data_IF_067937077962
#
_entry.id   IF_067937077962
#
_cell.length_a   1.000
_cell.length_b   1.000
_cell.length_c   1.000
_cell.angle_alpha   90.00
_cell.angle_beta   90.00
_cell.angle_gamma   90.00
#
_symmetry.space_group_name_H-M   'P 1'
#
loop_
_entity.id
_entity.type
_entity.pdbx_description
1 polymer ?
#
# COMPACT_ATOMS: atom_id res chain seq x y z
N UNK A 1 10.20 76.22 -56.31
CA UNK A 1 10.66 75.32 -56.97
C UNK A 1 10.83 74.02 -56.77
N UNK A 2 10.00 72.67 -56.97
CA UNK A 2 9.37 71.52 -56.54
C UNK A 2 10.72 70.45 -56.79
N UNK A 3 10.47 69.80 -55.77
CA UNK A 3 11.77 68.66 -55.73
C UNK A 3 10.93 67.68 -55.94
N UNK A 4 10.16 66.31 -56.77
CA UNK A 4 10.03 65.19 -56.08
C UNK A 4 10.52 64.35 -56.04
N UNK A 5 9.83 63.71 -54.61
CA UNK A 5 10.83 62.27 -54.24
C UNK A 5 9.96 61.33 -54.86
N UNK A 6 10.65 60.06 -54.88
CA UNK A 6 9.77 58.79 -55.14
C UNK A 6 9.83 58.30 -54.20
N UNK A 7 8.63 57.64 -54.01
CA UNK A 7 8.62 56.57 -52.84
C UNK A 7 8.76 55.18 -53.04
N UNK A 8 9.36 54.44 -52.18
CA UNK A 8 9.95 53.19 -52.29
C UNK A 8 8.13 52.14 -52.14
N UNK A 9 8.23 51.21 -53.03
CA UNK A 9 7.28 49.83 -53.14
C UNK A 9 7.77 49.12 -51.17
N UNK A 10 6.81 49.09 -50.55
CA UNK A 10 7.09 48.11 -49.54
C UNK A 10 6.38 46.73 -50.17
N UNK A 11 7.19 45.71 -50.17
CA UNK A 11 6.56 44.26 -50.29
C UNK A 11 6.36 43.86 -48.60
N UNK A 12 4.87 43.90 -48.72
CA UNK A 12 4.15 43.26 -47.61
C UNK A 12 5.20 41.16 -47.80
N UNK A 13 5.89 41.19 -46.76
CA UNK A 13 6.09 39.48 -46.53
C UNK A 13 4.81 39.02 -45.83
N UNK A 14 4.02 37.77 -46.35
CA UNK A 14 3.20 37.68 -45.31
C UNK A 14 3.43 36.30 -44.63
N UNK A 15 4.23 36.94 -43.18
CA UNK A 15 4.74 35.28 -42.40
C UNK A 15 3.29 34.82 -41.96
N UNK A 16 2.92 33.24 -42.97
CA UNK A 16 1.98 32.22 -42.59
C UNK A 16 2.98 31.64 -40.97
N UNK A 17 2.01 32.49 -39.78
CA UNK A 17 2.21 31.13 -38.32
C UNK A 17 1.68 30.43 -38.68
N UNK A 18 1.88 29.30 -38.85
CA UNK A 18 1.75 27.89 -37.93
C UNK A 18 1.49 27.68 -36.75
N UNK A 19 0.47 27.73 -36.70
CA UNK A 19 0.26 27.45 -34.73
C UNK A 19 0.31 26.16 -34.71
N UNK A 20 1.08 25.43 -34.41
CA UNK A 20 1.78 24.19 -33.82
C UNK A 20 0.99 24.19 -32.12
N UNK A 21 -0.12 23.46 -32.15
CA UNK A 21 -1.20 23.08 -30.59
C UNK A 21 -0.16 22.22 -30.28
N UNK A 22 0.56 22.23 -29.22
CA UNK A 22 1.38 21.43 -28.22
C UNK A 22 0.08 20.81 -27.41
N UNK A 23 0.34 19.64 -28.38
CA UNK A 23 -0.98 18.30 -27.14
C UNK A 23 -0.14 18.31 -26.17
N UNK A 24 -0.41 18.90 -24.73
CA UNK A 24 -0.08 18.35 -23.66
C UNK A 24 -0.90 16.90 -23.57
N UNK A 25 -0.06 15.93 -23.47
CA UNK A 25 -0.44 14.74 -23.23
C UNK A 25 0.01 14.56 -21.79
N UNK A 26 -1.27 15.00 -20.96
CA UNK A 26 -1.34 14.54 -19.39
C UNK A 26 -1.09 13.03 -19.42
N UNK A 27 0.23 12.73 -19.12
CA UNK A 27 0.36 11.42 -18.28
C UNK A 27 -0.45 10.91 -17.40
N UNK A 28 -1.18 10.36 -17.15
CA UNK A 28 -1.67 9.75 -15.95
C UNK A 28 -0.84 8.83 -15.23
N UNK A 29 -0.45 9.39 -14.41
CA UNK A 29 0.83 8.11 -13.67
C UNK A 29 -0.59 7.32 -13.21
N UNK A 30 0.25 5.92 -13.85
CA UNK A 30 -0.86 4.64 -13.66
C UNK A 30 0.13 4.94 -11.74
N UNK A 31 -1.12 4.54 -10.81
CA UNK A 31 -0.55 4.46 -9.69
C UNK A 31 0.67 3.04 -9.51
N UNK A 32 1.54 3.45 -9.16
CA UNK A 32 3.00 2.04 -9.79
C UNK A 32 1.96 0.76 -9.04
N UNK A 33 1.86 -0.03 -9.70
CA UNK A 33 1.79 -1.94 -9.47
C UNK A 33 2.60 -1.65 -8.84
N UNK A 34 3.28 -2.18 -7.26
CA UNK A 34 4.73 -2.36 -6.86
C UNK A 34 5.00 -4.09 -7.73
N UNK A 35 6.45 -3.89 -8.29
CA UNK A 35 7.03 -4.71 -8.84
C UNK A 35 7.78 -5.42 -7.99
N UNK A 36 7.02 -6.42 -7.36
CA UNK A 36 7.19 -6.69 -6.36
C UNK A 36 8.28 -7.94 -7.21
N UNK A 37 9.54 -8.33 -6.41
CA UNK A 37 10.23 -9.73 -6.80
C UNK A 37 9.06 -10.80 -7.13
N UNK A 38 9.35 -11.87 -8.02
CA UNK A 38 9.30 -13.16 -8.02
C UNK A 38 9.20 -14.32 -6.45
N UNK A 39 10.27 -13.70 -6.13
CA UNK A 39 10.34 -14.63 -4.56
C UNK A 39 9.66 -13.74 -3.18
N UNK A 40 9.53 -12.52 -3.35
CA UNK A 40 8.11 -11.92 -2.44
C UNK A 40 6.69 -12.47 -2.99
N UNK A 41 6.65 -12.32 -4.08
CA UNK A 41 4.78 -12.86 -4.74
C UNK A 41 4.97 -14.12 -4.47
N UNK A 42 5.61 -15.06 -4.42
CA UNK A 42 5.32 -17.15 -3.62
C UNK A 42 5.64 -16.72 -2.32
N UNK A 43 6.44 -15.74 -1.61
CA UNK A 43 5.83 -15.59 -0.03
C UNK A 43 4.60 -15.29 0.04
N UNK A 44 4.07 -14.26 -0.29
CA UNK A 44 2.66 -13.69 -0.42
C UNK A 44 1.71 -14.66 -1.13
N UNK A 45 1.60 -15.35 -1.78
CA UNK A 45 0.98 -16.62 -1.97
C UNK A 45 0.87 -17.66 -0.77
N UNK A 46 2.44 -18.03 -0.56
CA UNK A 46 1.90 -18.76 0.44
C UNK A 46 1.40 -17.85 1.77
N UNK A 47 1.35 -17.00 2.09
CA UNK A 47 0.47 -16.35 3.30
C UNK A 47 -0.76 -16.04 2.95
N UNK A 48 -1.21 -15.67 1.78
CA UNK A 48 -2.89 -16.23 0.80
C UNK A 48 -3.19 -17.41 1.10
N UNK A 49 -2.27 -18.64 1.32
CA UNK A 49 -2.71 -19.92 1.38
C UNK A 49 -3.05 -20.08 2.83
N UNK A 50 -2.10 -19.78 3.51
CA UNK A 50 -1.73 -20.43 5.13
C UNK A 50 -3.33 -19.27 6.00
N UNK A 51 -3.86 -18.23 5.88
CA UNK A 51 -4.56 -17.11 5.83
C UNK A 51 -6.30 -17.56 5.40
N UNK A 52 -6.09 -17.99 4.05
CA UNK A 52 -7.24 -18.03 3.49
C UNK A 52 -8.67 -18.87 4.27
N UNK A 53 -8.03 -19.71 5.34
CA UNK A 53 -9.26 -20.01 6.34
C UNK A 53 -10.09 -19.37 7.27
N UNK A 54 -9.31 -17.64 7.57
CA UNK A 54 -9.72 -16.77 8.38
C UNK A 54 -10.58 -15.86 7.45
N UNK A 55 -11.12 -16.15 6.07
CA UNK A 55 -12.34 -15.63 5.47
C UNK A 55 -13.39 -16.12 6.25
N UNK A 56 -13.59 -16.77 7.28
CA UNK A 56 -14.51 -17.76 8.15
C UNK A 56 -14.43 -16.85 9.14
N UNK A 57 -14.35 -15.78 9.70
CA UNK A 57 -14.22 -15.44 11.39
C UNK A 57 -13.93 -16.11 12.33
N UNK A 58 -15.01 -17.14 12.56
CA UNK A 58 -15.55 -18.26 13.51
C UNK A 58 -13.97 -18.97 13.57
N UNK A 59 -13.22 -19.38 12.25
CA UNK A 59 -12.09 -19.55 12.70
C UNK A 59 -10.80 -18.95 13.39
N UNK A 60 -10.93 -18.02 13.00
CA UNK A 60 -9.81 -16.68 13.09
C UNK A 60 -10.25 -16.54 15.14
N UNK A 61 -11.21 -16.52 15.37
CA UNK A 61 -12.22 -16.30 16.96
C UNK A 61 -11.27 -17.86 17.39
N UNK A 62 -11.42 -18.84 17.36
CA UNK A 62 -10.72 -20.32 17.47
C UNK A 62 -9.64 -20.78 17.80
N UNK A 63 -9.25 -19.97 16.86
CA UNK A 63 -7.80 -19.91 16.53
C UNK A 63 -6.93 -18.96 17.80
N UNK A 64 -7.63 -17.97 18.18
CA UNK A 64 -7.19 -17.06 19.46
C UNK A 64 -6.89 -15.60 19.15
N UNK A 65 -7.82 -15.43 18.06
CA UNK A 65 -7.25 -14.20 17.64
C UNK A 65 -8.29 -13.15 18.31
N UNK A 66 -8.03 -12.10 19.04
CA UNK A 66 -9.06 -11.29 19.35
C UNK A 66 -8.71 -9.67 19.00
N UNK A 67 -9.70 -9.14 19.69
CA UNK A 67 -10.07 -7.59 18.88
C UNK A 67 -9.31 -6.79 19.73
N UNK A 68 -8.44 -6.42 19.34
CA UNK A 68 -7.19 -4.92 19.87
C UNK A 68 -7.90 -3.91 19.31
N UNK A 69 -8.36 -3.54 18.56
CA UNK A 69 -8.65 -2.09 17.98
C UNK A 69 -9.11 -1.90 16.81
N UNK A 70 -9.31 -0.42 16.17
CA UNK A 70 -9.56 -0.14 14.75
C UNK A 70 -8.62 0.73 14.51
N UNK A 71 -7.98 0.94 13.63
CA UNK A 71 -6.93 1.43 13.30
C UNK A 71 -7.36 1.93 11.66
N UNK A 72 -7.11 3.38 11.12
CA UNK A 72 -7.83 4.19 10.36
C UNK A 72 -6.75 4.07 8.72
N UNK A 73 -7.65 3.56 7.79
CA UNK A 73 -7.00 2.96 6.92
C UNK A 73 -6.43 1.40 6.95
N UNK A 74 -6.39 1.13 7.63
CA UNK A 74 -6.35 -0.82 7.75
C UNK A 74 -7.44 -0.89 8.35
N UNK A 75 -8.30 -0.82 8.97
CA UNK A 75 -9.56 -1.85 9.81
C UNK A 75 -9.63 -2.21 11.14
N UNK A 76 -10.27 -3.21 11.42
CA UNK A 76 -10.57 -3.97 12.97
C UNK A 76 -9.16 -4.88 12.87
N UNK A 77 -8.32 -4.91 13.25
CA UNK A 77 -6.86 -5.30 14.36
C UNK A 77 -7.83 -6.38 15.07
N UNK A 78 -7.39 -7.48 15.08
CA UNK A 78 -7.11 -9.11 15.35
C UNK A 78 -6.03 -9.56 15.97
N UNK A 79 -5.59 -9.81 17.06
CA UNK A 79 -4.05 -10.15 17.21
C UNK A 79 -4.13 -11.71 17.75
N UNK A 80 -3.17 -12.49 17.60
CA UNK A 80 -3.28 -13.47 18.55
C UNK A 80 -1.80 -13.39 19.69
N UNK A 81 -2.02 -13.15 20.77
CA UNK A 81 -1.08 -12.98 21.42
C UNK A 81 -0.39 -14.30 21.91
N UNK A 82 -0.55 -15.63 21.35
CA UNK A 82 -0.02 -16.84 21.78
C UNK A 82 0.94 -17.26 21.14
N UNK A 83 0.89 -16.52 19.77
CA UNK A 83 2.27 -16.87 18.60
C UNK A 83 2.88 -15.56 18.62
N UNK A 84 2.51 -14.76 19.43
CA UNK A 84 3.82 -13.43 19.04
C UNK A 84 5.15 -14.14 19.81
N UNK A 85 5.98 -14.25 19.21
CA UNK A 85 7.74 -14.77 19.36
C UNK A 85 8.75 -13.69 19.08
N UNK A 86 9.60 -14.29 18.37
CA UNK A 86 10.68 -13.92 18.24
C UNK A 86 11.17 -13.88 16.63
N UNK A 87 10.56 -14.70 15.74
CA UNK A 87 10.53 -15.00 14.81
C UNK A 87 9.46 -14.08 13.74
N UNK A 88 9.90 -14.19 12.80
CA UNK A 88 9.33 -13.73 11.46
C UNK A 88 8.10 -14.84 10.54
N UNK A 89 7.13 -15.59 10.55
CA UNK A 89 6.45 -16.71 10.47
C UNK A 89 5.70 -16.01 9.32
N UNK A 90 5.96 -16.34 7.83
CA UNK A 90 4.99 -16.26 6.98
C UNK A 90 3.68 -16.69 6.43
N UNK A 91 3.78 -18.12 7.37
CA UNK A 91 2.28 -18.44 7.75
C UNK A 91 1.78 -18.32 8.59
N UNK A 92 2.03 -17.76 9.73
CA UNK A 92 1.38 -17.27 11.19
C UNK A 92 1.49 -15.98 11.45
N UNK A 93 1.23 -15.16 10.66
CA UNK A 93 1.00 -13.50 10.67
C UNK A 93 0.39 -13.98 12.31
N UNK A 94 0.82 -12.54 13.34
CA UNK A 94 0.31 -12.79 14.59
C UNK A 94 -0.81 -12.08 14.33
N UNK A 95 -1.29 -10.87 13.47
CA UNK A 95 -2.40 -9.88 13.47
C UNK A 95 -3.06 -10.33 11.94
N UNK A 96 -4.66 -9.73 12.07
CA UNK A 96 -5.24 -10.02 10.80
C UNK A 96 -6.00 -9.24 11.10
N UNK A 97 -6.31 -7.78 9.72
CA UNK A 97 -7.26 -6.76 9.91
C UNK A 97 -8.44 -7.63 8.67
N UNK A 98 -9.51 -7.20 9.56
CA UNK A 98 -11.04 -7.08 8.66
C UNK A 98 -11.66 -5.88 8.95
N UNK A 99 -12.56 -5.47 7.79
CA UNK A 99 -13.59 -4.67 7.60
C UNK A 99 -15.30 -5.06 7.70
N UNK A 100 -15.88 -4.18 8.33
CA UNK A 100 -17.57 -4.42 8.28
C UNK A 100 -17.69 -5.02 6.88
N UNK A 101 -18.74 -6.29 6.46
CA UNK A 101 -19.05 -6.09 5.25
C UNK A 101 -20.70 -7.49 5.61
N UNK A 102 -21.54 -6.78 5.01
CA UNK A 102 -22.72 -7.47 4.79
C UNK A 102 -22.93 -8.33 6.00
N UNK A 103 -22.81 -7.21 7.41
CA UNK A 103 -22.98 -7.81 9.16
C UNK A 103 -22.36 -9.26 9.12
N UNK A 104 -20.91 -9.38 8.41
CA UNK A 104 -20.06 -10.19 8.42
C UNK A 104 -18.34 -9.12 8.76
N UNK A 105 -17.60 -9.96 9.00
CA UNK A 105 -16.35 -9.87 8.84
C UNK A 105 -15.68 -9.86 7.40
N UNK A 106 -15.29 -9.28 6.47
CA UNK A 106 -14.20 -9.38 5.53
C UNK A 106 -13.23 -8.97 5.99
N UNK A 107 -11.89 -10.35 5.92
CA UNK A 107 -10.20 -10.08 5.73
C UNK A 107 -10.03 -9.63 4.82
N UNK A 108 -8.77 -8.59 5.20
CA UNK A 108 -8.15 -7.46 3.92
C UNK A 108 -7.00 -7.55 4.04
N UNK A 109 -5.91 -7.87 4.98
CA UNK A 109 -4.59 -8.35 5.64
C UNK A 109 -4.25 -8.91 6.72
N UNK A 110 -2.59 -8.84 6.60
CA UNK A 110 -2.22 -9.65 7.56
C UNK A 110 -1.08 -8.78 8.10
N UNK A 111 -1.12 -9.11 9.43
CA UNK A 111 -0.06 -8.12 10.49
C UNK A 111 1.40 -9.20 10.82
N UNK A 112 2.18 -8.87 11.13
CA UNK A 112 3.64 -9.70 11.85
C UNK A 112 4.18 -9.43 12.59
N UNK A 113 4.41 -9.65 14.06
CA UNK A 113 4.62 -9.01 15.02
C UNK A 113 5.72 -9.31 15.78
N UNK A 114 6.71 -8.47 15.97
CA UNK A 114 8.33 -8.98 16.58
C UNK A 114 8.68 -7.96 17.73
N UNK A 115 8.29 -8.25 18.93
CA UNK A 115 8.99 -7.85 20.48
C UNK A 115 10.37 -7.59 20.02
N UNK A 116 10.75 -5.95 20.21
CA UNK A 116 11.48 -5.56 20.36
C UNK A 116 12.52 -5.36 21.27
N UNK A 117 12.14 -6.47 22.40
CA UNK A 117 13.15 -7.40 23.46
C UNK A 117 13.97 -8.72 22.39
N UNK A 118 13.62 -9.06 21.26
CA UNK A 118 13.95 -10.13 20.51
C UNK A 118 15.34 -9.59 19.77
N UNK A 119 15.15 -8.24 19.14
CA UNK A 119 16.02 -7.68 18.11
C UNK A 119 15.82 -5.78 18.18
N UNK A 120 16.55 -5.20 18.39
CA UNK A 120 16.83 -3.70 18.40
C UNK A 120 16.78 -3.14 16.87
N UNK A 121 16.52 -3.86 15.88
CA UNK A 121 16.80 -3.25 14.42
C UNK A 121 15.25 -4.09 13.83
N UNK A 122 14.88 -3.56 13.10
CA UNK A 122 14.04 -4.10 12.06
C UNK A 122 14.57 -5.89 12.35
N UNK A 123 13.39 -7.00 12.05
CA UNK A 123 13.76 -8.19 11.42
C UNK A 123 13.94 -8.38 10.10
N UNK A 124 14.52 -9.42 9.46
CA UNK A 124 14.17 -9.78 8.19
C UNK A 124 12.62 -10.05 7.96
N UNK A 125 12.22 -9.76 6.58
CA UNK A 125 10.39 -10.12 6.03
C UNK A 125 11.02 -10.35 5.14
N UNK A 126 9.89 -10.41 4.55
CA UNK A 126 9.98 -11.00 3.28
C UNK A 126 10.93 -10.85 2.23
N UNK A 127 10.97 -11.33 1.54
CA UNK A 127 12.39 -11.70 0.57
C UNK A 127 12.23 -10.46 -0.62
N UNK A 128 13.36 -9.36 -1.08
CA UNK A 128 13.07 -8.53 -1.62
C UNK A 128 13.25 -7.36 -0.29
N UNK A 129 12.98 -6.02 -1.24
CA UNK A 129 13.25 -5.03 -0.26
C UNK A 129 12.40 -3.50 -0.03
N UNK A 130 11.20 -4.68 -0.58
CA UNK A 130 9.68 -3.73 -0.65
C UNK A 130 8.98 -3.76 0.37
N UNK A 131 9.34 -4.36 1.45
CA UNK A 131 8.76 -4.10 2.64
C UNK A 131 9.39 -3.66 3.89
N UNK A 132 8.23 -2.79 4.37
CA UNK A 132 9.07 -1.79 5.89
C UNK A 132 7.94 -2.47 7.27
N UNK A 133 9.32 -2.73 7.98
CA UNK A 133 9.02 -2.90 9.46
C UNK A 133 8.72 -1.47 10.44
N UNK A 134 7.86 -1.53 11.08
CA UNK A 134 7.23 -0.01 11.57
C UNK A 134 7.60 -0.40 13.32
N UNK A 135 8.43 0.41 14.00
CA UNK A 135 8.16 0.49 15.10
C UNK A 135 7.12 0.97 16.25
N UNK A 136 6.52 0.03 16.70
CA UNK A 136 5.34 0.69 17.39
C UNK A 136 5.89 1.12 19.28
N UNK A 137 6.01 1.94 19.71
CA UNK A 137 6.45 2.40 20.61
C UNK A 137 5.59 2.37 22.00
N UNK A 138 3.92 2.60 21.69
CA UNK A 138 2.82 2.52 22.96
C UNK A 138 2.46 1.04 23.16
N UNK A 139 2.58 1.02 24.43
CA UNK A 139 1.77 -0.17 25.37
C UNK A 139 3.19 -1.43 25.08
N UNK A 140 3.04 -2.67 24.25
CA UNK A 140 3.95 -3.39 24.24
C UNK A 140 4.76 -2.73 22.79
N UNK A 141 6.46 -2.35 22.78
CA UNK A 141 7.00 -2.32 22.07
C UNK A 141 7.42 -3.28 21.43
N UNK A 142 7.27 -2.83 20.01
CA UNK A 142 7.23 -4.13 18.96
C UNK A 142 7.62 -3.47 17.21
N UNK A 143 8.41 -4.63 16.45
CA UNK A 143 8.02 -4.12 14.98
C UNK A 143 7.00 -4.51 14.98
N UNK A 144 6.60 -4.06 13.67
CA UNK A 144 5.06 -4.29 13.09
C UNK A 144 5.49 -4.56 11.50
N UNK A 145 4.87 -5.53 10.95
CA UNK A 145 4.99 -5.51 9.36
C UNK A 145 3.56 -6.32 8.93
N UNK A 146 2.75 -4.92 8.04
CA UNK A 146 1.26 -5.34 7.83
C UNK A 146 1.87 -5.58 6.02
N UNK A 147 0.76 -6.50 5.22
CA UNK A 147 0.60 -6.94 4.04
C UNK A 147 -1.05 -6.89 3.64
N UNK A 148 -1.46 -5.98 2.57
CA UNK A 148 -2.44 -6.12 2.00
C UNK A 148 -2.91 -7.25 1.28
N UNK A 149 -2.78 -8.24 1.68
CA UNK A 149 -2.97 -9.53 0.54
C UNK A 149 -4.12 -9.94 0.48
N UNK A 150 -5.08 -9.28 0.61
CA UNK A 150 -6.34 -9.73 0.27
C UNK A 150 -7.60 -8.56 -0.22
N UNK A 151 -6.79 -7.62 0.53
CA UNK A 151 -7.94 -6.01 0.10
C UNK A 151 -6.40 -5.44 -0.94
N UNK A 152 -6.04 -5.70 -2.06
CA UNK A 152 -5.15 -5.03 -2.75
C UNK A 152 -5.08 -3.42 -2.44
N UNK A 153 -3.95 -2.73 -1.61
CA UNK A 153 -4.12 -1.51 -1.42
C UNK A 153 -2.76 -0.87 -2.71
N UNK A 154 -3.60 0.49 -3.51
CA UNK A 154 -2.82 1.37 -4.73
C UNK A 154 -1.66 1.98 -3.98
N UNK A 155 -1.07 2.16 -2.65
CA UNK A 155 -0.28 3.02 -2.54
C UNK A 155 0.52 1.98 -2.19
N UNK A 156 1.05 0.34 -2.33
CA UNK A 156 1.76 -0.45 -1.92
C UNK A 156 0.80 -1.91 -1.41
N UNK A 157 2.02 -2.84 -1.75
CA UNK A 157 1.58 -3.99 -0.80
C UNK A 157 1.70 -4.53 0.30
N UNK A 158 2.70 -3.35 1.42
CA UNK A 158 3.42 -3.29 2.24
C UNK A 158 2.64 -1.95 3.30
N UNK A 159 2.18 -0.99 2.23
CA UNK A 159 1.66 0.43 3.09
C UNK A 159 0.96 0.39 4.08
N UNK A 160 0.87 0.80 5.15
CA UNK A 160 -0.13 1.10 6.34
C UNK A 160 -1.65 1.56 5.78
N UNK A 161 -1.44 2.92 5.25
CA UNK A 161 -2.86 3.31 4.78
C UNK A 161 -3.50 2.40 3.32
N UNK A 162 -4.73 1.85 3.66
CA UNK A 162 -4.99 2.09 2.93
C UNK A 162 -6.69 2.60 2.15
N UNK A 163 -7.11 3.57 0.84
CA UNK A 163 -7.57 4.34 0.93
C UNK A 163 -8.91 3.75 0.58
N UNK A 164 -9.03 2.11 0.69
CA UNK A 164 -10.23 1.58 0.04
C UNK A 164 -10.62 1.03 1.53
N UNK A 165 -10.28 0.85 2.87
CA UNK A 165 -10.55 0.70 4.24
C UNK A 165 -11.70 2.08 4.50
N UNK A 166 -12.30 1.15 5.31
CA UNK A 166 -13.60 2.59 5.35
C UNK A 166 -12.64 3.25 6.58
N UNK A 167 -13.18 4.52 6.63
CA UNK A 167 -12.62 4.98 8.36
C UNK A 167 -13.57 3.92 9.59
N UNK A 168 -13.02 4.17 10.73
CA UNK A 168 -13.21 3.91 11.93
C UNK A 168 -14.37 4.23 12.59
N UNK A 169 -15.96 3.27 12.80
CA UNK A 169 -16.97 4.35 13.46
C UNK A 169 -16.77 3.87 14.95
#
# INVERSE_FOLDING_TARGET
MKSLLPFPIFLAICCLLIGGAAMTTSSTSAAAVDDLSPATNRELARARNATAKYHDFDRADADGYEFLQCVPGEGLEYVNWSIVDCNFDIEHPEGLHYIPENNSLRLVGVEYVVPIECTATPPAGFAGDSDEWEFMAEGLPIWALRAAIWLPNHEGMFEEHNPRIPPCQ
#
